data_IF_500024618499
#
_entry.id   IF_500024618499
#
_cell.length_a   1.000
_cell.length_b   1.000
_cell.length_c   1.000
_cell.angle_alpha   90.00
_cell.angle_beta   90.00
_cell.angle_gamma   90.00
#
_symmetry.space_group_name_H-M   'P 1'
#
loop_
_entity.id
_entity.type
_entity.pdbx_description
1 polymer ?
#
# COMPACT_ATOMS: atom_id res chain seq x y z
N UNK A 1 47.94 -4.05 4.81
CA UNK A 1 46.33 -4.99 4.86
C UNK A 1 45.68 -4.19 3.72
N UNK A 2 45.48 -4.52 2.40
CA UNK A 2 44.57 -3.34 1.92
C UNK A 2 42.96 -4.08 2.34
N UNK A 3 42.61 -2.49 3.09
CA UNK A 3 41.02 -2.46 3.52
C UNK A 3 40.62 -2.42 1.92
N UNK A 4 39.15 -3.56 2.10
CA UNK A 4 38.24 -3.40 0.91
C UNK A 4 36.87 -2.97 1.53
N UNK A 5 36.78 -1.65 0.97
CA UNK A 5 35.27 -0.96 1.40
C UNK A 5 34.70 -0.95 0.26
N UNK A 6 33.61 -1.81 0.41
CA UNK A 6 32.32 -1.64 -0.67
C UNK A 6 30.95 -0.36 0.01
N UNK A 7 30.64 0.42 -1.08
CA UNK A 7 29.68 0.91 -0.77
C UNK A 7 28.38 0.40 -1.46
N UNK A 8 27.27 -0.08 -0.44
CA UNK A 8 26.27 -1.11 -1.14
C UNK A 8 24.93 -0.17 -1.25
N UNK A 9 24.56 0.62 -2.30
CA UNK A 9 23.35 1.56 -1.78
C UNK A 9 21.96 -0.32 -2.39
N UNK A 10 21.12 0.09 -1.64
CA UNK A 10 20.10 -0.77 -1.40
C UNK A 10 19.06 0.34 -1.81
N UNK A 11 18.28 -0.33 -2.80
CA UNK A 11 17.21 -0.31 -3.08
C UNK A 11 15.54 -0.28 -2.69
N UNK A 12 14.68 0.25 -2.61
CA UNK A 12 13.37 -0.13 -1.80
C UNK A 12 12.92 -1.19 -2.06
N UNK A 13 12.43 -2.24 -1.34
CA UNK A 13 11.68 -3.35 -2.16
C UNK A 13 10.40 -2.88 -2.34
N UNK A 14 10.52 -4.08 -4.16
CA UNK A 14 9.30 -3.76 -4.82
C UNK A 14 8.25 -4.77 -4.97
N UNK A 15 6.75 -4.29 -4.14
CA UNK A 15 6.09 -5.54 -3.86
C UNK A 15 4.92 -5.39 -4.83
N UNK A 16 4.57 -6.28 -5.71
CA UNK A 16 3.29 -6.07 -6.59
C UNK A 16 1.95 -7.35 -5.82
N UNK A 17 1.03 -6.80 -5.72
CA UNK A 17 -0.09 -7.30 -5.09
C UNK A 17 -1.23 -7.56 -5.84
N UNK A 18 -1.16 -9.53 -5.60
CA UNK A 18 -2.45 -10.38 -7.07
C UNK A 18 -3.18 -10.57 -6.07
N UNK A 19 -4.59 -10.09 -7.12
CA UNK A 19 -6.17 -9.84 -6.27
C UNK A 19 -6.99 -10.03 -7.28
N UNK A 20 -8.12 -11.03 -7.49
CA UNK A 20 -9.44 -11.26 -7.82
C UNK A 20 -9.92 -9.56 -8.36
N UNK A 21 -9.85 -9.29 -9.42
CA UNK A 21 -11.24 -8.28 -9.65
C UNK A 21 -12.29 -7.97 -8.90
N UNK A 22 -13.21 -8.90 -8.75
CA UNK A 22 -14.49 -9.11 -7.53
C UNK A 22 -14.02 -9.12 -6.48
N UNK A 23 -12.99 -9.17 -5.86
CA UNK A 23 -12.70 -9.50 -4.40
C UNK A 23 -12.39 -8.48 -3.64
N UNK A 24 -13.63 -7.16 -3.04
CA UNK A 24 -13.53 -6.61 -2.52
C UNK A 24 -12.82 -6.13 -0.90
N UNK A 25 -13.32 -7.00 -0.27
CA UNK A 25 -12.47 -7.84 0.60
C UNK A 25 -10.81 -7.52 1.32
N UNK A 26 -11.02 -8.25 0.17
CA UNK A 26 -9.29 -8.35 0.17
C UNK A 26 -7.95 -7.12 -1.05
N UNK A 27 -8.64 -6.39 -1.66
CA UNK A 27 -8.67 -5.39 -1.92
C UNK A 27 -8.29 -3.96 -0.96
N UNK A 28 -9.31 -4.00 -0.10
CA UNK A 28 -9.49 -3.43 1.27
C UNK A 28 -8.50 -3.53 2.36
N UNK A 29 -7.84 -5.26 2.46
CA UNK A 29 -7.17 -5.48 3.03
C UNK A 29 -5.56 -5.10 2.66
N UNK A 30 -5.27 -5.16 1.31
CA UNK A 30 -4.25 -4.82 0.47
C UNK A 30 -4.02 -3.01 0.86
N UNK A 31 -5.13 -2.46 0.67
CA UNK A 31 -4.69 -0.86 0.80
C UNK A 31 -4.63 -0.50 2.14
N UNK A 32 -4.96 -1.18 3.10
CA UNK A 32 -4.66 -1.63 4.87
C UNK A 32 -3.01 -1.61 5.13
N UNK A 33 -3.04 -3.12 4.04
CA UNK A 33 -1.55 -2.93 4.27
C UNK A 33 -0.51 -2.42 3.61
N UNK A 34 -0.83 -1.52 2.78
CA UNK A 34 -0.06 -0.22 1.61
C UNK A 34 -0.17 0.88 2.36
N UNK A 35 -1.09 1.26 3.39
CA UNK A 35 -0.89 2.06 4.38
C UNK A 35 -0.03 2.21 5.39
N UNK A 36 -0.17 0.68 5.92
CA UNK A 36 1.44 0.16 6.85
C UNK A 36 2.70 0.06 6.35
N UNK A 37 2.69 -0.68 5.02
CA UNK A 37 4.33 -0.58 4.78
C UNK A 37 4.12 0.99 4.50
N UNK A 38 6.20 1.09 4.44
CA UNK A 38 6.77 2.17 3.89
C UNK A 38 6.78 2.15 2.37
N UNK A 39 6.09 3.44 1.93
CA UNK A 39 6.30 3.09 0.19
C UNK A 39 5.36 2.68 -0.08
N UNK A 40 4.18 2.04 0.07
CA UNK A 40 2.91 1.18 -0.19
C UNK A 40 2.07 1.93 -1.44
N UNK A 41 2.37 2.94 -1.81
CA UNK A 41 1.69 4.14 -2.74
C UNK A 41 1.99 3.19 -4.10
N UNK A 42 3.21 3.09 -3.71
CA UNK A 42 4.39 2.35 -5.07
C UNK A 42 3.82 1.06 -5.30
N UNK A 43 3.37 0.26 -4.35
CA UNK A 43 2.98 -1.04 -4.67
C UNK A 43 1.87 -1.55 -5.64
N UNK A 44 2.17 -1.75 -6.86
CA UNK A 44 1.20 -1.74 -7.91
C UNK A 44 0.16 -2.99 -7.00
N UNK A 45 -1.01 -2.94 -7.91
CA UNK A 45 -2.27 -4.08 -7.21
C UNK A 45 -2.79 -4.39 -8.84
N UNK A 46 -2.28 -5.44 -8.79
CA UNK A 46 -2.14 -6.18 -10.62
C UNK A 46 -3.42 -7.17 -10.40
N UNK A 47 -4.50 -6.81 -11.08
CA UNK A 47 -5.91 -7.73 -11.28
C UNK A 47 -5.42 -8.94 -11.78
N UNK A 48 -5.65 -10.04 -11.57
CA UNK A 48 -5.62 -11.31 -12.25
C UNK A 48 -6.94 -11.92 -12.64
N UNK A 49 -7.39 -11.92 -14.05
CA UNK A 49 -8.79 -12.45 -14.46
C UNK A 49 -8.64 -13.80 -14.89
N UNK A 50 -9.70 -14.43 -15.73
CA UNK A 50 -9.24 -15.26 -16.38
C UNK A 50 -9.56 -15.23 -17.80
N UNK A 51 -10.36 -14.22 -18.38
CA UNK A 51 -10.56 -13.52 -19.24
C UNK A 51 -10.69 -12.08 -19.21
N UNK A 52 -10.43 -12.00 -20.17
CA UNK A 52 -10.25 -10.17 -20.71
C UNK A 52 -11.53 -9.39 -20.26
N UNK A 53 -11.95 -8.55 -19.36
CA UNK A 53 -13.26 -7.41 -19.36
C UNK A 53 -13.34 -6.80 -20.88
N UNK A 54 -14.91 -7.11 -21.36
CA UNK A 54 -14.93 -6.72 -22.67
C UNK A 54 -15.02 -5.10 -22.50
N UNK A 55 -15.07 -4.24 -21.53
CA UNK A 55 -14.87 -2.63 -21.38
C UNK A 55 -13.62 -2.62 -21.72
N UNK A 56 -12.63 -3.48 -21.15
CA UNK A 56 -11.30 -2.87 -21.47
C UNK A 56 -10.63 -3.46 -22.62
N UNK A 57 -11.16 -4.25 -24.00
CA UNK A 57 -11.14 -3.82 -25.24
C UNK A 57 -10.30 -2.65 -26.08
N UNK A 58 -9.68 -2.45 -26.69
CA UNK A 58 -9.14 -1.54 -26.90
C UNK A 58 -9.12 -1.91 -28.40
N UNK A 59 -10.14 -0.68 -29.05
CA UNK A 59 -10.54 -1.25 -30.30
C UNK A 59 -9.67 -1.28 -31.41
N UNK A 60 -8.48 -0.25 -31.01
CA UNK A 60 -7.28 -0.51 -32.35
C UNK A 60 -6.25 -1.66 -31.90
N UNK A 61 -6.21 -1.99 -30.93
CA UNK A 61 -4.83 -3.13 -30.41
C UNK A 61 -5.60 -4.73 -30.49
N UNK A 62 -4.86 -5.53 -30.92
CA UNK A 62 -5.07 -7.19 -31.18
C UNK A 62 -5.37 -7.40 -29.52
N UNK A 63 -6.43 -8.48 -29.39
CA UNK A 63 -6.43 -8.84 -28.56
C UNK A 63 -5.08 -9.12 -27.54
N UNK A 64 -5.08 -8.44 -26.21
CA UNK A 64 -3.99 -9.47 -25.42
C UNK A 64 -4.98 -10.32 -25.04
N UNK A 65 -4.01 -11.49 -24.54
CA UNK A 65 -4.80 -12.50 -23.33
C UNK A 65 -4.29 -11.84 -22.01
N UNK A 66 -5.10 -12.75 -21.09
CA UNK A 66 -4.92 -12.18 -19.60
C UNK A 66 -3.47 -12.47 -19.12
N UNK A 67 -2.72 -13.53 -19.28
CA UNK A 67 -2.01 -13.71 -18.86
C UNK A 67 -1.08 -12.93 -19.68
N UNK A 68 -0.78 -12.41 -20.99
CA UNK A 68 0.40 -11.21 -21.19
C UNK A 68 0.33 -9.73 -21.21
N UNK A 69 -1.17 -10.04 -20.56
CA UNK A 69 -1.68 -8.43 -20.01
C UNK A 69 -0.85 -8.34 -18.32
N UNK A 70 -1.02 -9.38 -17.47
CA UNK A 70 -0.63 -9.74 -16.48
C UNK A 70 1.01 -9.37 -16.30
N UNK A 71 1.35 -10.50 -17.40
CA UNK A 71 3.20 -10.90 -17.53
C UNK A 71 3.68 -9.00 -18.29
N UNK A 72 2.76 -8.04 -18.63
CA UNK A 72 3.11 -6.59 -19.34
C UNK A 72 3.52 -6.70 -17.41
N UNK A 73 2.37 -6.15 -16.59
CA UNK A 73 2.41 -5.56 -15.81
C UNK A 73 3.39 -5.89 -14.61
N UNK A 74 3.92 -7.29 -14.77
CA UNK A 74 5.31 -7.50 -14.22
C UNK A 74 6.56 -7.56 -14.78
N UNK A 75 6.74 -7.32 -16.23
CA UNK A 75 7.50 -7.12 -16.93
C UNK A 75 7.91 -5.74 -16.89
N UNK A 76 7.07 -4.64 -16.83
CA UNK A 76 6.93 -3.34 -16.59
C UNK A 76 7.22 -2.67 -15.15
N UNK A 77 6.98 -3.28 -14.14
CA UNK A 77 7.33 -2.84 -13.06
C UNK A 77 8.59 -4.24 -12.20
N UNK A 78 8.73 -5.29 -12.69
CA UNK A 78 9.73 -5.95 -12.13
C UNK A 78 10.01 -6.26 -10.71
N UNK A 79 8.93 -6.35 -9.92
CA UNK A 79 8.47 -6.72 -8.60
C UNK A 79 9.80 -7.88 -7.70
N UNK A 80 10.16 -7.17 -6.98
CA UNK A 80 11.20 -8.46 -5.67
C UNK A 80 10.04 -9.76 -5.38
N UNK A 81 8.98 -9.33 -4.89
CA UNK A 81 8.01 -9.88 -3.96
C UNK A 81 6.49 -10.11 -4.75
N UNK A 82 6.10 -11.29 -5.19
CA UNK A 82 4.64 -11.33 -5.47
C UNK A 82 3.94 -11.41 -4.09
N UNK A 83 2.58 -10.79 -3.84
CA UNK A 83 1.50 -10.94 -2.49
C UNK A 83 0.52 -11.27 -3.18
N UNK A 84 0.11 -12.94 -2.70
CA UNK A 84 -0.77 -13.09 -2.97
C UNK A 84 -1.95 -12.78 -2.29
N UNK A 85 -3.11 -12.29 -3.15
CA UNK A 85 -4.48 -12.18 -1.85
C UNK A 85 -5.10 -13.57 -1.70
N UNK A 86 -4.75 -14.53 -2.78
CA UNK A 86 -5.49 -16.17 -2.39
C UNK A 86 -4.39 -16.83 -2.98
N UNK A 87 -4.04 -17.33 -2.26
CA UNK A 87 -3.29 -18.83 -2.73
C UNK A 87 -3.08 -19.16 -3.89
N UNK A 88 -1.97 -19.49 -4.67
CA UNK A 88 -2.13 -19.86 -6.19
C UNK A 88 -2.54 -19.38 -7.38
N UNK A 89 -2.50 -17.14 -7.18
CA UNK A 89 -2.62 -16.44 -7.76
C UNK A 89 -1.88 -16.42 -8.69
N UNK A 90 -0.30 -16.69 -8.37
CA UNK A 90 1.39 -15.70 -9.02
C UNK A 90 1.37 -17.65 -9.91
N UNK A 91 0.86 -18.69 -9.48
CA UNK A 91 1.01 -20.07 -10.46
C UNK A 91 0.77 -19.83 -12.08
N UNK A 92 1.95 -19.79 -12.26
CA UNK A 92 2.53 -19.81 -13.98
C UNK A 92 2.81 -18.59 -14.27
N UNK A 93 3.19 -17.62 -13.74
CA UNK A 93 4.23 -16.77 -13.70
C UNK A 93 5.81 -16.93 -13.60
N UNK A 94 6.14 -18.43 -13.12
CA UNK A 94 7.52 -18.47 -13.26
C UNK A 94 8.18 -18.18 -12.09
N UNK A 95 7.93 -17.40 -10.93
CA UNK A 95 8.49 -16.36 -10.10
C UNK A 95 8.87 -17.64 -9.02
N UNK A 96 9.77 -17.79 -8.46
CA UNK A 96 10.84 -18.49 -7.18
C UNK A 96 9.56 -18.77 -6.12
N UNK A 97 9.11 -19.78 -5.69
CA UNK A 97 8.07 -19.44 -4.26
C UNK A 97 8.53 -18.99 -3.37
N UNK A 98 10.09 -18.92 -2.96
CA UNK A 98 10.25 -17.71 -1.65
C UNK A 98 10.36 -16.08 -1.56
N UNK A 99 9.88 -16.30 -3.18
CA UNK A 99 9.69 -14.63 -3.38
C UNK A 99 7.84 -14.70 -3.67
N UNK A 100 6.94 -15.85 -3.10
CA UNK A 100 5.38 -15.87 -2.92
C UNK A 100 4.96 -15.45 -1.82
N UNK A 101 4.84 -14.40 -0.93
CA UNK A 101 4.25 -13.84 -0.15
C UNK A 101 2.15 -13.74 0.11
N UNK A 102 2.19 -14.63 1.45
CA UNK A 102 0.82 -14.02 1.49
C UNK A 102 0.25 -13.06 1.75
N UNK A 103 -0.97 -12.01 2.03
CA UNK A 103 -1.45 -11.06 2.30
C UNK A 103 -1.15 -10.89 4.02
N UNK A 104 -1.26 -12.03 4.84
CA UNK A 104 -1.34 -12.15 6.06
C UNK A 104 0.17 -12.45 6.50
N UNK A 105 0.77 -12.49 5.57
CA UNK A 105 2.47 -12.52 5.89
C UNK A 105 3.03 -11.35 5.91
N UNK A 106 2.38 -10.25 5.93
CA UNK A 106 2.97 -8.56 5.22
C UNK A 106 3.00 -7.82 6.39
N UNK A 107 1.72 -8.08 7.43
CA UNK A 107 2.21 -7.09 8.54
C UNK A 107 2.18 -8.31 9.82
N UNK A 108 3.09 -7.27 10.17
CA UNK A 108 3.26 -8.45 11.65
C UNK A 108 2.41 -7.86 12.68
N UNK A 109 2.02 -9.00 13.06
CA UNK A 109 1.06 -9.56 14.03
C UNK A 109 1.86 -9.34 15.55
N UNK A 110 0.87 -8.82 16.87
CA UNK A 110 1.51 -8.89 18.26
C UNK A 110 2.80 -10.10 18.84
N UNK A 111 2.18 -11.52 18.19
CA UNK A 111 2.95 -12.77 18.53
C UNK A 111 4.53 -12.78 17.57
N UNK A 112 4.39 -11.80 16.35
CA UNK A 112 5.82 -12.32 15.56
C UNK A 112 7.10 -11.26 15.63
N UNK A 113 7.73 -11.68 15.41
CA UNK A 113 9.06 -10.57 16.25
C UNK A 113 8.73 -9.53 15.00
N UNK A 114 8.88 -10.11 13.68
CA UNK A 114 8.67 -8.71 12.47
C UNK A 114 7.77 -9.65 11.09
N UNK A 115 7.42 -8.64 10.34
CA UNK A 115 6.68 -9.66 9.07
C UNK A 115 7.54 -9.92 8.32
N UNK A 116 6.98 -10.42 7.50
CA UNK A 116 8.17 -11.62 6.56
C UNK A 116 9.29 -10.47 5.68
N UNK A 117 9.01 -9.28 5.05
CA UNK A 117 9.35 -8.93 4.74
C UNK A 117 8.38 -6.97 4.40
N UNK A 118 10.01 -6.32 4.16
CA UNK A 118 9.61 -4.94 4.25
C UNK A 118 10.04 -4.31 5.27
N UNK A 119 9.54 -2.70 5.37
CA UNK A 119 9.70 -1.77 6.58
C UNK A 119 8.28 -1.16 6.68
N UNK A 120 8.19 -1.42 8.07
CA UNK A 120 7.06 -0.80 8.49
C UNK A 120 6.90 0.45 8.61
N UNK A 121 5.78 1.11 8.61
CA UNK A 121 5.18 2.99 8.77
C UNK A 121 5.86 3.35 9.84
N UNK A 122 6.44 2.82 11.07
CA UNK A 122 6.20 3.21 12.13
C UNK A 122 8.09 4.02 11.88
N UNK A 123 9.27 3.50 11.56
CA UNK A 123 10.11 3.71 11.16
C UNK A 123 10.16 5.36 10.81
N UNK A 124 9.14 5.35 9.52
CA UNK A 124 8.88 6.73 8.72
C UNK A 124 8.59 7.75 9.85
N UNK A 125 7.35 7.38 10.44
CA UNK A 125 6.44 8.07 11.57
C UNK A 125 7.37 8.62 12.21
N UNK A 126 8.54 7.97 13.13
CA UNK A 126 9.46 8.57 13.63
C UNK A 126 10.57 8.93 13.75
N UNK A 127 10.80 8.88 12.28
CA UNK A 127 11.56 9.91 11.58
C UNK A 127 11.24 11.07 11.29
N UNK A 128 9.97 11.47 10.69
CA UNK A 128 9.14 12.67 10.56
C UNK A 128 8.77 13.54 11.72
N UNK A 129 8.58 12.35 13.04
CA UNK A 129 8.57 13.39 14.48
C UNK A 129 9.24 14.04 14.82
N UNK A 130 10.93 12.94 15.16
CA UNK A 130 11.84 13.54 15.22
C UNK A 130 12.69 14.63 14.45
N UNK A 131 11.98 14.97 13.35
CA UNK A 131 13.12 16.07 12.30
C UNK A 131 11.64 16.78 12.45
N UNK A 132 10.56 17.06 12.35
CA UNK A 132 9.08 17.79 11.50
C UNK A 132 8.68 18.27 12.81
N UNK A 133 7.99 17.48 13.32
CA UNK A 133 6.99 17.19 14.53
C UNK A 133 7.30 17.91 16.17
N UNK A 134 8.58 17.13 16.74
CA UNK A 134 8.52 17.21 18.21
C UNK A 134 8.42 18.94 18.52
N UNK A 135 8.37 19.56 17.82
CA UNK A 135 8.00 21.32 18.20
C UNK A 135 6.78 21.54 17.91
N UNK A 136 5.76 22.08 18.58
CA UNK A 136 4.78 22.72 18.31
C UNK A 136 4.47 23.71 17.21
N UNK A 137 4.48 23.81 16.01
CA UNK A 137 4.77 24.82 15.06
C UNK A 137 4.17 26.05 15.25
N UNK A 138 4.64 26.82 14.85
CA UNK A 138 3.10 27.78 14.96
C UNK A 138 2.14 28.34 13.99
N UNK A 139 2.16 27.47 13.07
CA UNK A 139 0.81 26.95 11.87
C UNK A 139 1.07 25.63 12.38
N UNK A 140 -0.61 25.18 12.66
CA UNK A 140 -1.37 24.01 12.20
C UNK A 140 -0.94 23.17 11.03
N UNK A 141 -0.59 22.27 10.90
CA UNK A 141 -0.03 21.35 10.11
C UNK A 141 -1.86 20.40 9.57
N UNK A 142 -2.04 20.77 8.38
CA UNK A 142 -3.19 20.31 7.79
C UNK A 142 -3.36 19.13 7.50
N UNK A 143 -3.27 17.82 8.23
CA UNK A 143 -2.71 16.47 8.18
C UNK A 143 -4.48 15.89 8.82
N UNK A 144 -5.41 15.40 7.38
CA UNK A 144 -6.44 14.97 7.84
C UNK A 144 -6.37 13.56 7.43
N UNK A 145 -7.47 12.78 8.17
CA UNK A 145 -8.16 11.42 7.74
C UNK A 145 -9.51 11.44 7.30
N UNK A 146 -9.30 10.76 6.55
CA UNK A 146 -10.72 10.44 5.73
C UNK A 146 -11.54 9.53 6.09
N UNK A 147 -12.70 9.59 7.09
CA UNK A 147 -13.50 8.46 7.28
C UNK A 147 -14.94 8.62 6.46
N UNK A 148 -15.17 7.12 6.46
CA UNK A 148 -16.00 6.76 5.56
C UNK A 148 -17.19 7.27 6.26
N UNK A 149 -18.70 7.94 5.57
CA UNK A 149 -20.05 7.75 5.76
C UNK A 149 -20.60 6.77 5.98
N UNK A 150 -20.41 5.95 5.33
CA UNK A 150 -20.83 4.23 5.26
C UNK A 150 -20.41 3.13 4.35
N UNK A 151 -20.04 2.36 5.00
CA UNK A 151 -19.61 0.91 4.84
C UNK A 151 -19.48 0.84 3.14
N UNK A 152 -19.98 0.95 2.28
CA UNK A 152 -19.56 0.99 1.04
C UNK A 152 -18.62 1.84 0.49
N UNK A 153 -18.81 2.94 1.04
CA UNK A 153 -17.27 4.20 1.03
C UNK A 153 -16.10 3.94 1.38
N UNK A 154 -15.98 2.43 2.15
CA UNK A 154 -14.62 2.16 2.82
C UNK A 154 -13.34 2.42 2.17
N UNK A 155 -13.69 1.20 0.94
CA UNK A 155 -12.92 0.60 -0.29
C UNK A 155 -12.60 1.71 -0.69
N UNK A 156 -13.29 2.90 -0.87
CA UNK A 156 -13.12 4.38 -2.19
C UNK A 156 -12.34 5.28 -0.92
N UNK A 157 -12.55 5.41 -0.12
CA UNK A 157 -11.59 6.33 1.16
C UNK A 157 -10.36 5.27 1.07
N UNK A 158 -10.41 4.12 1.34
CA UNK A 158 -9.11 3.63 1.71
C UNK A 158 -8.35 3.72 0.20
N UNK A 159 -9.01 3.69 -0.71
CA UNK A 159 -7.85 3.79 -2.20
C UNK A 159 -7.36 5.16 -2.19
N UNK A 160 -8.76 6.50 -1.49
CA UNK A 160 -7.82 7.25 -1.74
C UNK A 160 -7.04 8.10 -0.95
N UNK A 161 -7.00 7.99 0.53
CA UNK A 161 -6.30 8.51 1.60
C UNK A 161 -5.89 7.42 2.39
N UNK A 162 -6.00 5.90 1.82
CA UNK A 162 -5.54 4.83 2.93
C UNK A 162 -6.40 4.42 3.89
N UNK A 163 -5.78 3.33 4.63
CA UNK A 163 -6.75 3.12 5.82
C UNK A 163 -6.04 1.81 7.00
N UNK A 164 -6.43 2.54 7.88
CA UNK A 164 -5.75 1.12 8.87
C UNK A 164 -6.77 -0.13 9.15
N UNK A 165 -5.82 -1.10 9.24
CA UNK A 165 -6.45 -2.30 9.69
C UNK A 165 -7.15 -1.94 10.99
N UNK A 166 -8.42 -3.17 11.66
CA UNK A 166 -9.75 -2.89 12.39
C UNK A 166 -9.54 -3.90 13.58
N UNK A 167 -8.54 -4.81 12.86
CA UNK A 167 -8.32 -6.37 13.63
C UNK A 167 -7.59 -5.78 15.09
N UNK A 168 -7.52 -6.43 16.22
CA UNK A 168 -7.23 -6.22 17.61
C UNK A 168 -5.79 -6.03 17.66
N UNK A 169 -5.42 -6.92 17.02
CA UNK A 169 -3.63 -7.51 16.72
C UNK A 169 -2.81 -6.58 15.86
N UNK A 170 -3.59 -5.38 15.15
CA UNK A 170 -3.28 -4.54 14.19
C UNK A 170 -3.82 -3.23 14.23
N UNK A 171 -4.68 -2.69 15.55
CA UNK A 171 -5.00 -1.11 15.49
C UNK A 171 -4.19 -0.60 16.32
N UNK A 172 -2.70 -1.26 16.81
CA UNK A 172 -1.93 -0.03 17.08
C UNK A 172 -0.69 0.56 15.44
N UNK A 173 -1.38 0.08 14.12
CA UNK A 173 -0.99 0.99 13.23
C UNK A 173 -1.51 2.47 13.44
N UNK A 174 -3.26 2.26 13.35
CA UNK A 174 -3.74 2.84 13.51
C UNK A 174 -3.73 4.19 14.31
N UNK A 175 -3.62 3.45 15.97
CA UNK A 175 -3.28 4.96 17.48
C UNK A 175 -1.59 5.00 16.86
N UNK A 176 -0.81 4.44 16.33
CA UNK A 176 0.50 5.14 16.09
C UNK A 176 0.59 6.54 14.74
N UNK A 177 -0.30 6.27 13.96
CA UNK A 177 -0.84 7.52 13.24
C UNK A 177 -1.30 8.66 13.98
N UNK A 178 -2.35 8.24 14.90
CA UNK A 178 -3.14 9.53 15.04
C UNK A 178 -2.24 10.43 16.65
N UNK A 179 -1.31 9.48 17.48
CA UNK A 179 -0.03 9.78 18.06
C UNK A 179 0.56 10.20 17.74
N UNK A 180 1.38 10.25 16.53
CA UNK A 180 2.30 10.67 15.59
C UNK A 180 2.10 12.32 15.05
N UNK A 181 0.64 12.34 14.71
CA UNK A 181 0.33 13.72 14.09
C UNK A 181 -0.76 14.30 14.22
N UNK A 182 -1.74 13.47 15.13
CA UNK A 182 -2.93 14.15 15.99
C UNK A 182 -3.92 14.51 14.32
N UNK A 183 -4.26 13.68 13.53
CA UNK A 183 -4.88 13.89 12.76
C UNK A 183 -6.34 14.83 12.42
N UNK A 184 -7.12 15.92 11.68
CA UNK A 184 -7.94 16.43 11.81
C UNK A 184 -8.78 15.41 10.93
N UNK A 185 -10.17 14.55 11.72
CA UNK A 185 -11.44 14.14 11.03
C UNK A 185 -12.33 14.40 10.06
N UNK A 186 -12.15 14.02 8.69
CA UNK A 186 -13.12 14.90 8.17
C UNK A 186 -13.65 13.71 7.42
N UNK A 187 -15.36 13.61 7.69
CA UNK A 187 -16.38 12.73 6.87
C UNK A 187 -16.00 12.39 5.45
N UNK A 188 -16.06 11.62 4.74
CA UNK A 188 -16.42 12.12 3.56
C UNK A 188 -17.26 12.77 2.52
N UNK A 189 -16.91 13.80 1.77
CA UNK A 189 -18.27 14.81 1.47
C UNK A 189 -17.62 15.39 0.17
N UNK A 190 -18.58 15.47 -0.87
CA UNK A 190 -18.31 16.40 -2.10
C UNK A 190 -16.95 17.28 -1.96
N UNK A 191 -17.47 17.96 -0.99
CA UNK A 191 -16.78 19.38 -0.37
C UNK A 191 -14.89 19.10 0.41
N UNK A 192 -15.33 18.09 1.20
CA UNK A 192 -14.28 17.46 1.71
C UNK A 192 -13.02 16.95 0.66
N UNK A 193 -13.90 16.10 -0.20
CA UNK A 193 -12.87 15.90 -1.54
C UNK A 193 -12.14 17.01 -2.20
N UNK A 194 -12.64 18.15 -2.37
CA UNK A 194 -12.08 19.49 -2.51
C UNK A 194 -10.49 19.42 -1.85
N UNK A 195 -11.11 19.94 -0.76
CA UNK A 195 -10.21 20.04 0.57
C UNK A 195 -9.21 18.98 0.66
N UNK A 196 -9.21 17.98 0.61
CA UNK A 196 -8.17 16.64 0.42
C UNK A 196 -7.37 16.40 -0.57
N UNK A 197 -7.82 17.11 -1.91
CA UNK A 197 -6.47 17.61 -2.53
C UNK A 197 -5.79 18.47 -2.77
N UNK A 198 -6.07 19.29 -1.70
CA UNK A 198 -5.74 20.53 -1.48
C UNK A 198 -4.75 20.43 -0.32
N UNK A 199 -4.79 19.61 0.49
CA UNK A 199 -4.43 19.46 1.91
C UNK A 199 -3.53 18.17 0.71
N UNK A 200 -2.24 18.13 1.69
CA UNK A 200 -0.80 17.27 1.63
C UNK A 200 -1.56 15.96 2.09
N UNK A 201 -2.41 15.29 1.42
CA UNK A 201 -2.77 14.15 1.85
C UNK A 201 -1.82 12.85 1.96
N UNK A 202 -1.41 12.80 3.33
CA UNK A 202 -0.14 12.24 4.17
C UNK A 202 -0.28 10.47 3.84
N UNK A 203 -0.46 10.30 2.67
CA UNK A 203 0.12 9.00 2.18
C UNK A 203 1.20 9.01 1.14
N UNK A 204 2.09 7.62 1.22
CA UNK A 204 3.37 8.45 1.05
C UNK A 204 3.58 9.53 -0.24
N UNK A 205 3.57 10.70 0.01
CA UNK A 205 3.93 12.35 -0.96
C UNK A 205 5.01 12.84 -0.54
N UNK A 206 5.52 12.24 0.22
CA UNK A 206 6.72 13.27 1.65
C UNK A 206 8.50 12.61 0.66
N UNK A 207 8.28 12.15 -0.67
CA UNK A 207 9.93 12.04 -0.99
C UNK A 207 9.47 13.31 -2.10
N UNK A 208 10.04 14.48 -1.85
CA UNK A 208 10.73 15.50 -2.38
C UNK A 208 11.86 16.15 -1.75
#
# INVERSE_FOLDING_TARGET
MAHISAVVTLRPIRFAFLVKPNDSKRLLEIFQINTCLWGGKFNPIIPIFGHVPKWWDRDDYKPESALQIVNGYLDAFEPDFLVEAEAGLAKGFGYDPDRVLQLSAMLRRSDELRGQAGLDVFDLYKDLYKKQFQFVRRHEHNIVELIPRTNALKSFCACLSGSFPEDEDLKYFGQGFCDAFDPKQVELSPEALGKVRISRSFLPKLTR
#
